data_IF_208582810431
#
_entry.id   IF_208582810431
#
_cell.length_a   1.000
_cell.length_b   1.000
_cell.length_c   1.000
_cell.angle_alpha   90.00
_cell.angle_beta   90.00
_cell.angle_gamma   90.00
#
_symmetry.space_group_name_H-M   'P 1'
#
loop_
_entity.id
_entity.type
_entity.pdbx_description
1 polymer ?
#
# COMPACT_ATOMS: atom_id res chain seq x y z
N UNK A 1 -18.18 -0.24 15.14
CA UNK A 1 -16.77 0.84 14.96
C UNK A 1 -15.64 -0.69 15.58
N UNK A 2 -15.17 -1.39 14.98
CA UNK A 2 -14.04 -2.47 15.46
C UNK A 2 -13.33 -1.28 15.46
N UNK A 3 -12.09 -0.70 16.62
CA UNK A 3 -11.29 -0.43 17.33
C UNK A 3 -10.27 -1.33 16.19
N UNK A 4 -8.68 -1.29 16.07
CA UNK A 4 -8.06 -1.47 16.30
C UNK A 4 -7.84 -2.58 17.26
N UNK A 5 -7.41 -4.00 17.14
CA UNK A 5 -7.25 -4.97 18.20
C UNK A 5 -5.56 -4.80 18.97
N UNK A 6 -5.52 -5.25 19.97
CA UNK A 6 -3.74 -5.00 20.43
C UNK A 6 -3.02 -5.91 19.34
N UNK A 7 -3.39 -7.14 18.99
CA UNK A 7 -2.57 -7.71 17.74
C UNK A 7 -2.29 -7.09 16.59
N UNK A 8 -3.53 -6.01 16.00
CA UNK A 8 -2.97 -5.44 14.86
C UNK A 8 -2.30 -3.98 15.34
N UNK A 9 -2.09 -3.27 16.38
CA UNK A 9 -0.98 -2.50 16.95
C UNK A 9 0.26 -3.28 17.15
N UNK A 10 0.13 -4.80 17.54
CA UNK A 10 1.34 -4.94 17.79
C UNK A 10 2.14 -5.76 16.37
N UNK A 11 1.15 -5.93 15.36
CA UNK A 11 1.55 -6.38 14.30
C UNK A 11 2.15 -5.02 13.53
N UNK A 12 1.97 -3.82 13.03
CA UNK A 12 1.74 -2.36 12.99
C UNK A 12 3.58 -2.18 13.67
N UNK A 13 3.45 -2.32 14.89
CA UNK A 13 5.10 -2.11 15.89
C UNK A 13 5.73 -2.82 15.41
N UNK A 14 5.95 -4.02 14.98
CA UNK A 14 6.75 -5.23 14.65
C UNK A 14 7.33 -5.26 13.13
N UNK A 15 6.27 -3.60 12.08
CA UNK A 15 6.61 -3.70 10.59
C UNK A 15 7.80 -2.59 10.62
N UNK A 16 8.47 -2.71 9.46
CA UNK A 16 9.72 -1.55 9.30
C UNK A 16 8.75 -0.70 8.55
N UNK A 17 7.90 -0.94 7.66
CA UNK A 17 6.84 -0.18 7.15
C UNK A 17 5.47 -0.62 7.30
N UNK A 18 4.67 -0.07 7.30
CA UNK A 18 3.01 -0.11 7.15
C UNK A 18 2.10 0.46 6.23
N UNK A 19 1.96 -0.08 5.32
CA UNK A 19 1.07 0.39 4.12
C UNK A 19 -0.39 0.52 4.52
N UNK A 20 -1.05 1.74 4.35
CA UNK A 20 -2.07 1.91 4.46
C UNK A 20 -2.69 2.23 3.40
N UNK A 21 -4.07 1.41 2.42
CA UNK A 21 -4.54 2.02 1.74
C UNK A 21 -5.53 2.61 1.62
N UNK A 22 -5.65 3.82 1.07
CA UNK A 22 -7.19 4.76 1.32
C UNK A 22 -7.78 5.11 -0.21
N UNK A 23 -8.75 6.01 -0.58
CA UNK A 23 -9.18 6.29 -1.24
C UNK A 23 -9.53 7.54 -1.16
N UNK A 24 -10.02 8.83 -2.06
CA UNK A 24 -10.06 10.11 -2.21
C UNK A 24 -12.22 10.25 -1.68
N UNK A 25 -12.38 9.63 -0.47
CA UNK A 25 -13.91 9.37 -0.25
C UNK A 25 -13.94 10.05 0.96
N UNK A 26 -14.88 10.74 1.57
CA UNK A 26 -14.97 11.49 2.70
C UNK A 26 -14.80 10.74 3.59
N UNK A 27 -15.20 9.36 3.74
CA UNK A 27 -15.54 8.24 4.95
C UNK A 27 -13.86 7.74 4.94
N UNK A 28 -13.07 7.14 3.75
CA UNK A 28 -11.85 7.13 3.53
C UNK A 28 -11.08 8.22 4.56
N UNK A 29 -10.90 9.29 4.05
CA UNK A 29 -10.03 10.45 4.90
C UNK A 29 -10.19 10.83 6.03
N UNK A 30 -11.68 10.81 6.36
CA UNK A 30 -11.75 10.76 7.77
C UNK A 30 -11.06 9.66 8.74
N UNK A 31 -11.43 8.46 8.41
CA UNK A 31 -11.07 7.52 8.73
C UNK A 31 -9.62 7.58 8.75
N UNK A 32 -8.61 7.73 7.95
CA UNK A 32 -7.43 7.82 8.03
C UNK A 32 -7.60 9.46 9.27
N UNK A 33 -7.74 10.61 9.21
CA UNK A 33 -7.66 11.23 10.40
C UNK A 33 -7.38 10.90 11.73
N UNK A 34 -8.82 9.76 11.71
CA UNK A 34 -9.31 9.18 13.32
C UNK A 34 -7.92 8.42 13.51
N UNK A 35 -7.52 7.30 12.30
CA UNK A 35 -6.28 6.60 12.26
C UNK A 35 -5.07 7.31 12.92
N UNK A 36 -4.60 8.61 12.87
CA UNK A 36 -2.96 9.18 12.46
C UNK A 36 -3.42 9.74 14.15
N UNK A 37 -4.91 10.36 14.50
CA UNK A 37 -5.23 10.54 15.86
C UNK A 37 -5.18 9.88 17.32
N UNK A 38 -5.72 8.64 16.52
CA UNK A 38 -5.67 7.30 17.47
C UNK A 38 -4.08 6.79 17.96
N UNK A 39 -3.18 7.14 17.01
CA UNK A 39 -1.27 6.60 17.36
C UNK A 39 -0.48 7.61 17.54
N UNK A 40 -1.24 9.31 17.46
CA UNK A 40 -0.72 10.44 18.23
C UNK A 40 -0.18 9.88 19.69
N UNK A 41 1.37 9.48 20.35
CA UNK A 41 1.63 9.14 21.32
C UNK A 41 1.90 7.89 21.41
N UNK A 42 2.03 7.12 19.98
CA UNK A 42 2.87 5.82 19.70
C UNK A 42 4.06 5.94 19.24
N UNK A 43 5.38 5.84 19.94
CA UNK A 43 6.90 6.13 19.61
C UNK A 43 7.04 5.62 18.30
N UNK A 44 7.30 6.32 17.41
CA UNK A 44 7.81 5.93 15.71
C UNK A 44 7.07 5.33 14.78
N UNK A 45 5.48 4.73 15.48
CA UNK A 45 4.71 4.40 14.32
C UNK A 45 4.33 5.08 13.57
N UNK A 46 4.16 6.15 13.69
CA UNK A 46 3.14 7.12 12.93
C UNK A 46 4.36 7.64 11.23
N UNK A 47 5.81 7.08 11.95
CA UNK A 47 6.88 7.51 10.51
C UNK A 47 6.90 6.52 9.52
N UNK A 48 6.69 5.02 10.09
CA UNK A 48 6.42 4.39 9.61
C UNK A 48 5.38 4.04 8.29
N UNK A 49 4.84 4.40 9.03
CA UNK A 49 3.31 4.42 7.72
C UNK A 49 3.35 5.38 7.14
N UNK A 50 3.11 4.73 5.60
CA UNK A 50 3.25 4.87 4.23
C UNK A 50 1.43 4.89 3.72
N UNK A 51 0.89 5.96 3.32
CA UNK A 51 -0.11 5.92 2.46
C UNK A 51 -0.17 5.97 1.22
N UNK A 52 -0.79 4.97 0.66
CA UNK A 52 -1.12 4.63 -1.25
C UNK A 52 -2.50 4.81 -0.94
N UNK A 53 -2.58 6.10 -2.06
CA UNK A 53 -4.03 6.63 -2.51
C UNK A 53 -4.10 5.21 -3.87
N UNK A 54 -5.53 4.82 -3.57
CA UNK A 54 -5.91 3.49 -4.67
C UNK A 54 -6.93 4.67 -5.21
N UNK A 55 -7.00 3.75 -6.98
CA UNK A 55 -8.35 4.37 -7.46
C UNK A 55 -8.12 5.90 -7.96
N UNK A 56 -7.30 6.49 -8.26
CA UNK A 56 -6.26 7.93 -8.74
C UNK A 56 -7.42 8.13 -10.12
N UNK A 57 -8.28 8.94 -9.99
CA UNK A 57 -8.55 9.33 -11.51
C UNK A 57 -10.18 8.55 -11.62
N UNK A 58 -10.53 8.21 -10.80
CA UNK A 58 -12.27 7.28 -10.79
C UNK A 58 -13.09 8.44 -10.28
N UNK A 59 -14.48 8.73 -11.43
CA UNK A 59 -14.76 9.71 -11.88
C UNK A 59 -15.85 10.04 -10.69
N UNK A 60 -16.05 9.05 -9.90
CA UNK A 60 -17.14 9.22 -8.67
C UNK A 60 -15.65 9.59 -7.07
N UNK A 61 -15.05 10.18 -7.09
CA UNK A 61 -14.32 10.55 -6.47
C UNK A 61 -13.65 12.33 -6.77
N UNK A 62 -14.00 12.74 -5.53
CA UNK A 62 -14.29 14.26 -5.84
C UNK A 62 -13.98 15.56 -4.95
N UNK A 63 -12.79 14.54 -4.00
CA UNK A 63 -11.66 15.32 -2.87
C UNK A 63 -10.61 15.65 -3.80
N UNK A 64 -10.40 17.09 -3.87
CA UNK A 64 -8.97 17.36 -4.43
C UNK A 64 -7.59 16.41 -3.44
N UNK A 65 -7.01 16.00 -3.93
CA UNK A 65 -5.76 15.69 -2.88
C UNK A 65 -4.99 16.59 -2.25
N UNK A 66 -4.73 18.05 -2.43
CA UNK A 66 -4.07 18.57 -1.04
C UNK A 66 -5.16 18.37 -0.08
N UNK A 67 -5.95 18.71 -0.18
CA UNK A 67 -7.47 18.93 0.94
C UNK A 67 -7.62 17.92 1.55
N UNK A 68 -7.40 16.53 0.80
CA UNK A 68 -6.86 14.95 1.94
C UNK A 68 -5.82 15.64 2.54
N UNK A 69 -4.70 15.43 1.81
CA UNK A 69 -3.29 15.75 2.81
C UNK A 69 -3.57 16.64 3.85
N UNK A 70 -4.14 17.64 3.81
CA UNK A 70 -4.34 18.65 4.94
C UNK A 70 -4.96 18.41 6.17
N UNK A 71 -6.23 17.48 5.80
CA UNK A 71 -7.23 17.32 6.44
C UNK A 71 -6.73 15.78 7.50
N UNK A 72 -5.75 14.93 6.85
CA UNK A 72 -4.96 13.88 7.11
C UNK A 72 -3.77 14.35 8.47
N UNK A 73 -3.00 15.96 7.81
CA UNK A 73 -1.89 15.85 8.11
C UNK A 73 -0.40 15.22 7.84
N UNK A 74 -0.68 14.63 6.51
CA UNK A 74 0.25 13.47 6.31
C UNK A 74 -0.14 13.26 4.46
N UNK A 75 1.11 13.57 3.62
CA UNK A 75 1.31 13.40 2.15
C UNK A 75 0.93 11.93 1.71
N UNK A 76 0.12 11.40 1.07
CA UNK A 76 0.63 10.64 0.28
C UNK A 76 1.78 10.01 -0.23
N UNK A 77 2.21 8.75 0.08
CA UNK A 77 3.10 8.19 -0.27
C UNK A 77 3.41 8.04 -1.60
N UNK A 78 2.12 6.86 -2.43
CA UNK A 78 2.04 6.19 -3.39
C UNK A 78 0.67 6.76 -4.03
N UNK A 79 0.45 6.87 -5.38
CA UNK A 79 -0.63 6.78 -6.26
C UNK A 79 -0.86 5.82 -7.03
N UNK A 80 -1.88 4.76 -6.94
CA UNK A 80 -2.08 4.34 -7.73
C UNK A 80 -3.88 4.22 -8.66
N UNK A 81 -3.47 4.49 -9.90
CA UNK A 81 -4.22 4.88 -10.94
C UNK A 81 -5.31 3.45 -10.84
N UNK A 82 -6.66 3.99 -11.21
CA UNK A 82 -8.06 3.54 -11.31
C UNK A 82 -8.22 2.77 -12.22
N UNK A 83 -7.73 1.55 -12.78
CA UNK A 83 -8.34 0.96 -13.95
C UNK A 83 -9.32 -0.29 -13.38
N UNK A 84 -10.39 -0.26 -13.59
CA UNK A 84 -11.54 -0.74 -13.21
C UNK A 84 -11.88 -2.10 -13.98
N UNK A 85 -11.64 -2.05 -15.54
CA UNK A 85 -11.71 -3.21 -16.51
C UNK A 85 -10.35 -4.16 -16.76
N UNK A 86 -9.08 -3.75 -16.46
CA UNK A 86 -8.04 -4.72 -16.48
C UNK A 86 -8.11 -5.17 -14.60
N UNK A 87 -8.76 -4.59 -13.90
CA UNK A 87 -8.28 -5.49 -12.46
C UNK A 87 -10.07 -6.27 -12.48
N UNK A 88 -10.76 -5.92 -13.02
CA UNK A 88 -12.07 -7.00 -12.57
C UNK A 88 -11.34 -8.16 -13.50
N UNK A 89 -11.47 -7.99 -15.12
CA UNK A 89 -10.62 -9.16 -15.77
C UNK A 89 -9.81 -10.01 -15.27
N UNK A 90 -8.92 -9.44 -14.69
CA UNK A 90 -7.45 -10.46 -14.33
C UNK A 90 -7.93 -10.94 -12.53
N UNK A 91 -8.93 -10.36 -12.17
CA UNK A 91 -9.84 -11.04 -10.53
C UNK A 91 -10.64 -12.45 -11.38
N UNK A 92 -11.46 -12.05 -12.41
CA UNK A 92 -12.19 -13.11 -12.81
C UNK A 92 -11.23 -14.02 -13.62
N UNK A 93 -10.17 -13.35 -14.12
CA UNK A 93 -9.03 -14.83 -14.73
C UNK A 93 -8.35 -15.40 -13.39
N UNK A 94 -8.27 -15.38 -12.46
CA UNK A 94 -7.83 -15.83 -11.27
C UNK A 94 -6.22 -15.64 -11.58
N UNK A 95 -5.82 -14.49 -12.11
CA UNK A 95 -4.31 -14.40 -12.11
C UNK A 95 -4.15 -12.77 -11.82
N UNK A 96 -2.60 -12.51 -10.99
CA UNK A 96 -2.39 -11.18 -10.52
C UNK A 96 -2.41 -10.05 -11.95
N UNK A 97 -2.90 -9.22 -11.65
CA UNK A 97 -3.23 -8.00 -12.29
C UNK A 97 -1.80 -7.82 -13.31
N UNK A 98 -0.74 -7.36 -12.64
CA UNK A 98 0.74 -7.13 -12.82
C UNK A 98 1.22 -8.57 -14.06
N UNK A 99 0.57 -9.43 -14.19
CA UNK A 99 0.71 -10.78 -14.94
C UNK A 99 -0.32 -10.61 -16.09
N UNK A 100 -1.57 -10.11 -15.88
CA UNK A 100 -2.51 -10.27 -16.58
C UNK A 100 -2.59 -9.03 -17.37
N UNK A 101 -2.28 -7.74 -17.34
CA UNK A 101 -2.27 -6.54 -18.01
C UNK A 101 -1.16 -6.05 -17.38
N UNK A 102 0.29 -6.01 -18.18
CA UNK A 102 2.09 -5.63 -17.11
C UNK A 102 1.44 -4.56 -17.75
N UNK A 103 1.48 -3.25 -19.60
CA UNK A 103 1.65 -2.56 -19.61
C UNK A 103 0.60 -1.37 -19.13
N UNK A 104 0.14 -1.53 -18.57
CA UNK A 104 -1.32 -1.23 -18.07
C UNK A 104 -0.86 0.17 -16.74
N UNK A 105 -0.96 1.02 -16.95
CA UNK A 105 -0.64 1.99 -15.78
C UNK A 105 -0.43 1.71 -14.27
N UNK A 106 -1.55 1.17 -13.92
CA UNK A 106 -2.07 0.25 -12.53
C UNK A 106 -0.62 -0.92 -12.26
N UNK A 107 -0.43 -1.52 -13.53
CA UNK A 107 0.38 -2.79 -12.97
C UNK A 107 1.71 -1.87 -13.03
N UNK A 108 2.42 -0.98 -13.83
CA UNK A 108 3.33 -0.21 -13.74
C UNK A 108 3.74 0.58 -12.50
N UNK A 109 2.32 1.28 -12.06
CA UNK A 109 2.57 1.87 -10.64
C UNK A 109 2.74 1.13 -9.52
N UNK A 110 2.34 -0.38 -9.63
CA UNK A 110 2.21 -1.47 -8.48
C UNK A 110 4.02 -1.89 -8.62
N UNK A 111 4.04 -1.77 -9.38
CA UNK A 111 5.88 -2.59 -9.81
C UNK A 111 6.71 -1.16 -9.53
N UNK A 112 6.33 -0.83 -9.67
CA UNK A 112 7.55 0.95 -9.09
C UNK A 112 7.06 0.67 -7.35
N UNK A 113 6.22 0.72 -6.73
CA UNK A 113 5.87 1.03 -5.70
C UNK A 113 6.17 -0.31 -5.05
N UNK A 114 6.33 -1.73 -5.42
CA UNK A 114 7.49 -2.43 -5.07
C UNK A 114 8.82 -2.60 -5.08
N UNK A 115 9.56 -1.72 -6.21
CA UNK A 115 10.96 -1.45 -6.35
C UNK A 115 11.17 -0.45 -4.96
N UNK A 116 10.50 0.61 -4.90
CA UNK A 116 10.68 1.71 -4.02
C UNK A 116 10.61 1.04 -2.83
N UNK A 117 9.67 0.06 -1.84
CA UNK A 117 9.51 -0.50 -0.74
C UNK A 117 10.78 -1.09 -1.00
N UNK A 118 11.28 -2.33 -1.82
CA UNK A 118 12.83 -3.23 -1.82
C UNK A 118 13.41 -2.17 -1.37
N UNK A 119 13.80 -1.13 -2.17
CA UNK A 119 14.96 0.05 -2.28
C UNK A 119 15.00 0.53 -0.86
N UNK A 120 14.05 0.70 0.13
CA UNK A 120 13.98 1.18 1.49
C UNK A 120 14.19 0.30 2.46
N UNK A 121 14.09 -1.46 2.28
CA UNK A 121 14.46 -2.16 2.75
C UNK A 121 16.24 -2.74 2.66
N UNK A 122 16.63 -2.08 1.62
CA UNK A 122 18.37 -2.43 1.39
C UNK A 122 19.24 -1.08 2.14
N UNK A 123 18.60 -0.75 2.83
CA UNK A 123 18.87 0.60 4.08
C UNK A 123 19.78 0.09 5.30
N UNK A 124 19.24 -1.32 5.78
CA UNK A 124 19.65 -1.65 7.15
C UNK A 124 20.76 -2.18 6.74
N UNK A 125 22.45 -1.82 7.83
CA UNK A 125 23.10 -2.88 7.44
C UNK A 125 23.19 -4.17 8.24
N UNK A 126 22.85 -5.00 6.83
CA UNK A 126 23.41 -6.21 7.57
C UNK A 126 24.44 -6.76 7.18
N UNK A 127 25.50 -6.83 8.84
CA UNK A 127 25.98 -7.87 8.55
C UNK A 127 26.43 -8.99 8.62
N UNK A 128 26.60 -9.86 8.19
CA UNK A 128 26.36 -11.01 8.17
C UNK A 128 25.70 -12.14 6.91
N UNK A 129 26.42 -12.54 6.13
CA UNK A 129 25.87 -13.92 4.75
C UNK A 129 24.47 -13.77 4.50
N UNK A 130 24.74 -13.58 3.03
CA UNK A 130 23.87 -13.18 1.83
C UNK A 130 22.99 -14.48 2.17
N UNK A 131 21.67 -14.45 2.39
CA UNK A 131 20.77 -15.67 2.07
C UNK A 131 20.07 -15.85 0.38
N UNK A 132 20.10 -16.78 -0.52
CA UNK A 132 20.18 -16.88 -1.64
C UNK A 132 18.35 -16.07 -1.57
N UNK A 133 18.61 -15.45 -2.75
CA UNK A 133 17.20 -15.19 -3.28
C UNK A 133 16.27 -16.56 -3.70
N UNK A 134 15.78 -16.69 -2.92
CA UNK A 134 14.32 -17.44 -3.54
C UNK A 134 13.08 -16.79 -4.24
N UNK A 135 13.00 -16.01 -5.31
CA UNK A 135 12.39 -15.10 -5.69
C UNK A 135 10.93 -15.99 -4.94
N UNK A 136 9.77 -15.14 -4.55
CA UNK A 136 8.39 -15.12 -4.19
C UNK A 136 7.40 -16.17 -5.51
N UNK A 137 7.98 -15.87 -6.79
CA UNK A 137 7.67 -16.35 -7.84
C UNK A 137 8.11 -18.45 -8.25
N UNK A 138 8.68 -18.83 -7.44
CA UNK A 138 8.97 -20.07 -7.41
C UNK A 138 7.82 -21.50 -7.02
N UNK A 139 6.79 -20.51 -5.86
CA UNK A 139 5.37 -21.26 -5.21
C UNK A 139 4.62 -21.55 -6.36
N UNK A 140 4.25 -20.91 -7.89
CA UNK A 140 3.35 -20.99 -8.66
C UNK A 140 3.83 -22.08 -9.87
N UNK A 141 5.21 -22.59 -10.00
CA UNK A 141 5.44 -23.12 -11.46
C UNK A 141 5.60 -24.75 -10.64
N UNK A 142 4.75 -25.10 -10.32
CA UNK A 142 4.62 -26.23 -10.16
C UNK A 142 3.46 -27.19 -10.36
N UNK A 143 2.76 -27.61 -11.30
CA UNK A 143 2.08 -28.76 -12.32
C UNK A 143 1.57 -28.02 -13.56
N UNK A 144 2.00 -29.21 -14.14
CA UNK A 144 1.12 -29.92 -15.39
C UNK A 144 0.83 -30.96 -15.31
#
# INVERSE_FOLDING_TARGET
SNGFRDTDITAMQSADTVLVVSQLEVACVRNLSRLFKAMEGTDGLIDRIKIVLNRVGAKELNIPIEKAEETIGKKFFWQVPNDWQNTVAARTAGVPLVMHAPKTKVSIALSKLAEELAGTSAGAPQNGAAPKRRGLFAIFSGSA
#
